data_IF_017013065825
#
_entry.id   IF_017013065825
#
_cell.length_a   1.000
_cell.length_b   1.000
_cell.length_c   1.000
_cell.angle_alpha   90.00
_cell.angle_beta   90.00
_cell.angle_gamma   90.00
#
_symmetry.space_group_name_H-M   'P 1'
#
loop_
_entity.id
_entity.type
_entity.pdbx_description
1 polymer ?
#
# COMPACT_ATOMS: atom_id res chain seq x y z
N UNK A 1 -17.57 -13.48 26.49
CA UNK A 1 -18.62 -13.42 25.74
C UNK A 1 -18.75 -11.94 25.13
N UNK A 2 -18.98 -10.42 25.90
CA UNK A 2 -19.33 -9.21 25.68
C UNK A 2 -18.31 -9.00 24.50
N UNK A 3 -16.87 -8.76 24.53
CA UNK A 3 -16.25 -8.36 23.89
C UNK A 3 -16.20 -8.96 22.42
N UNK A 4 -16.65 -10.51 22.12
CA UNK A 4 -16.53 -11.01 20.64
C UNK A 4 -18.23 -10.53 20.58
N UNK A 5 -18.91 -10.14 21.09
CA UNK A 5 -20.29 -9.47 20.79
C UNK A 5 -19.88 -8.51 20.14
N UNK A 6 -19.13 -7.13 21.13
CA UNK A 6 -19.12 -6.03 20.52
C UNK A 6 -18.34 -6.19 18.92
N UNK A 7 -17.20 -6.78 18.54
CA UNK A 7 -16.49 -7.00 17.72
C UNK A 7 -17.39 -7.51 16.55
N UNK A 8 -18.08 -8.19 16.88
CA UNK A 8 -19.45 -8.51 15.75
C UNK A 8 -20.07 -7.47 15.31
N UNK A 9 -20.78 -6.96 16.24
CA UNK A 9 -21.62 -5.70 15.91
C UNK A 9 -20.78 -4.64 15.32
N UNK A 10 -19.57 -4.12 15.37
CA UNK A 10 -18.99 -3.28 14.64
C UNK A 10 -18.63 -4.08 13.33
N UNK A 11 -18.60 -5.32 13.04
CA UNK A 11 -17.91 -5.60 11.92
C UNK A 11 -19.21 -5.65 10.95
N UNK A 12 -19.93 -5.84 11.33
CA UNK A 12 -21.51 -5.50 10.60
C UNK A 12 -21.79 -4.38 9.93
N UNK A 13 -21.92 -3.52 11.06
CA UNK A 13 -21.70 -2.38 10.83
C UNK A 13 -20.82 -1.26 9.53
N UNK A 14 -19.58 -2.07 9.83
CA UNK A 14 -18.52 -1.99 8.51
C UNK A 14 -18.86 -2.86 7.12
N UNK A 15 -19.46 -3.65 7.52
CA UNK A 15 -19.64 -4.13 5.80
C UNK A 15 -21.33 -3.86 5.23
N UNK A 16 -22.22 -3.09 6.50
CA UNK A 16 -23.06 -1.73 5.30
C UNK A 16 -22.71 -1.03 5.14
N UNK A 17 -21.52 -0.11 5.99
CA UNK A 17 -21.21 1.33 5.05
C UNK A 17 -20.37 0.69 4.42
N UNK A 18 -19.98 -0.60 3.63
CA UNK A 18 -18.85 -0.75 2.83
C UNK A 18 -19.06 -2.05 2.16
N UNK A 19 -20.15 -1.99 0.93
CA UNK A 19 -20.64 -3.38 0.78
C UNK A 19 -20.10 -3.96 -0.08
N UNK A 20 -18.91 -3.46 -0.75
CA UNK A 20 -18.13 -3.70 -2.30
C UNK A 20 -16.76 -4.20 -1.68
N UNK A 21 -16.76 -4.06 -0.16
CA UNK A 21 -15.65 -4.10 0.10
C UNK A 21 -15.60 -5.62 0.47
N UNK A 22 -14.22 -6.22 0.09
CA UNK A 22 -14.43 -8.09 0.95
C UNK A 22 -14.42 -7.67 2.36
N UNK A 23 -15.29 -8.92 3.08
CA UNK A 23 -15.12 -9.10 4.46
C UNK A 23 -13.82 -9.10 4.90
N UNK A 24 -12.50 -10.18 4.45
CA UNK A 24 -11.39 -10.07 5.16
C UNK A 24 -10.96 -8.95 5.20
N UNK A 25 -11.05 -8.30 4.27
CA UNK A 25 -9.96 -6.48 3.77
C UNK A 25 -10.47 -5.99 5.14
N UNK A 26 -12.04 -5.72 5.55
CA UNK A 26 -12.49 -4.57 6.24
C UNK A 26 -12.26 -5.49 7.57
N UNK A 27 -11.84 -6.75 7.70
CA UNK A 27 -11.52 -7.08 9.25
C UNK A 27 -9.58 -6.73 9.39
N UNK A 28 -8.60 -6.31 8.39
CA UNK A 28 -7.76 -6.36 8.62
C UNK A 28 -6.94 -5.03 8.29
N UNK A 29 -7.94 -4.23 7.55
CA UNK A 29 -7.35 -2.48 7.45
C UNK A 29 -7.18 -2.05 8.42
N UNK A 30 -7.89 -2.12 9.78
CA UNK A 30 -7.33 -1.69 10.92
C UNK A 30 -6.08 -1.92 11.47
N UNK A 31 -5.36 -3.07 11.43
CA UNK A 31 -3.95 -3.87 11.72
C UNK A 31 -2.81 -3.51 10.65
N UNK A 32 -3.34 -3.72 9.21
CA UNK A 32 -2.75 -3.51 8.57
C UNK A 32 -2.10 -1.88 8.29
N UNK A 33 -3.15 -0.98 9.18
CA UNK A 33 -3.54 0.67 8.61
C UNK A 33 -2.24 1.02 9.81
N UNK A 34 -2.29 0.48 10.86
CA UNK A 34 -1.58 0.38 12.32
C UNK A 34 0.24 -0.08 11.62
N UNK A 35 0.12 -1.24 10.94
CA UNK A 35 1.32 -2.06 10.91
C UNK A 35 2.01 -0.55 9.86
N UNK A 36 1.58 -0.22 8.73
CA UNK A 36 2.33 1.15 7.87
C UNK A 36 2.42 1.96 8.24
N UNK A 37 1.51 2.30 9.39
CA UNK A 37 2.01 3.51 10.22
C UNK A 37 3.42 3.93 10.90
N UNK A 38 3.16 3.13 11.80
CA UNK A 38 4.42 2.32 12.74
C UNK A 38 5.61 1.86 12.16
N UNK A 39 5.56 1.59 10.61
CA UNK A 39 6.85 0.91 9.83
C UNK A 39 7.38 2.70 9.24
N UNK A 40 6.30 3.21 8.84
CA UNK A 40 6.75 5.05 7.91
C UNK A 40 7.23 5.82 8.69
N UNK A 41 6.31 6.08 10.31
CA UNK A 41 6.96 6.89 11.60
C UNK A 41 7.61 6.33 12.11
N UNK A 42 7.70 5.18 12.90
CA UNK A 42 8.41 4.55 13.93
C UNK A 42 9.96 4.10 13.81
N UNK A 43 9.77 3.24 12.08
CA UNK A 43 10.76 2.74 11.79
C UNK A 43 11.74 3.10 10.92
N UNK A 44 11.28 3.78 9.61
CA UNK A 44 11.45 4.90 8.63
C UNK A 44 11.79 6.41 8.79
N UNK A 45 11.64 6.45 10.13
CA UNK A 45 11.40 7.86 10.86
C UNK A 45 10.66 8.56 9.99
N UNK A 46 9.57 9.04 9.23
CA UNK A 46 8.93 9.64 8.54
C UNK A 46 8.36 10.98 9.45
N UNK A 47 8.64 12.09 9.08
CA UNK A 47 8.32 13.15 10.55
C UNK A 47 6.95 14.15 9.95
N UNK A 48 6.62 14.98 10.25
CA UNK A 48 5.43 16.05 10.13
C UNK A 48 6.14 16.90 8.62
N UNK A 49 7.64 16.85 8.35
CA UNK A 49 8.69 17.58 7.48
C UNK A 49 8.34 16.57 6.08
N UNK A 50 8.81 15.18 6.46
CA UNK A 50 8.72 14.12 5.28
C UNK A 50 7.80 13.64 4.71
N UNK A 51 6.72 13.38 6.02
CA UNK A 51 5.41 12.94 5.72
C UNK A 51 4.73 13.31 4.33
N UNK A 52 4.91 14.66 4.20
CA UNK A 52 4.38 14.98 2.18
C UNK A 52 5.40 14.68 1.29
N UNK A 53 6.18 13.94 1.17
CA UNK A 53 6.89 13.51 0.80
C UNK A 53 6.72 12.24 -0.31
N UNK A 54 5.76 11.20 0.78
CA UNK A 54 4.92 10.09 0.47
C UNK A 54 3.98 10.12 -0.46
N UNK A 55 3.43 9.45 -1.70
CA UNK A 55 2.64 9.41 -2.84
C UNK A 55 2.44 8.29 -2.86
N UNK A 56 0.98 8.05 -2.33
CA UNK A 56 0.43 6.47 -2.55
C UNK A 56 -0.38 6.33 -3.65
N UNK A 57 0.39 5.53 -5.02
CA UNK A 57 0.30 5.02 -6.39
C UNK A 57 0.78 3.84 -6.47
N UNK A 58 -0.78 3.00 -7.29
CA UNK A 58 -0.54 2.15 -7.54
C UNK A 58 0.15 1.93 -8.93
N UNK A 59 -0.14 3.32 -10.01
CA UNK A 59 0.25 2.91 -11.28
C UNK A 59 1.08 4.08 -11.78
N UNK A 60 1.83 4.31 -12.90
CA UNK A 60 2.40 5.40 -13.59
C UNK A 60 1.86 5.50 -14.93
N UNK A 61 1.50 6.11 -15.46
CA UNK A 61 0.57 6.26 -16.74
C UNK A 61 -0.16 4.92 -16.36
N UNK A 62 -0.08 4.11 -17.61
CA UNK A 62 -0.79 2.59 -17.49
C UNK A 62 -0.26 1.20 -17.20
N UNK A 63 0.90 1.79 -16.12
CA UNK A 63 1.51 0.29 -16.06
C UNK A 63 1.74 0.48 -14.63
N UNK A 64 1.45 -0.70 -13.86
CA UNK A 64 1.59 -1.22 -12.44
C UNK A 64 2.91 -0.81 -11.71
N UNK A 65 3.40 -0.04 -10.80
CA UNK A 65 4.30 0.43 -9.95
C UNK A 65 4.82 -0.86 -9.42
N UNK A 66 6.13 -1.21 -9.57
CA UNK A 66 6.93 -2.24 -9.11
C UNK A 66 8.39 -2.90 -9.52
N UNK A 67 8.44 -4.02 -8.93
CA UNK A 67 9.51 -4.33 -9.80
C UNK A 67 9.98 -4.82 -10.82
N UNK A 68 8.58 -5.75 -11.13
CA UNK A 68 8.64 -6.51 -12.33
C UNK A 68 9.04 -5.95 -13.78
N UNK A 69 8.43 -4.19 -14.22
CA UNK A 69 9.21 -3.83 -15.17
C UNK A 69 10.50 -3.75 -15.11
N UNK A 70 11.31 -3.20 -14.16
CA UNK A 70 12.99 -3.17 -13.85
C UNK A 70 13.59 -4.58 -14.37
N UNK A 71 12.87 -5.28 -13.56
CA UNK A 71 13.47 -6.64 -13.76
C UNK A 71 13.46 -7.07 -15.48
N UNK A 72 12.61 -7.07 -15.96
CA UNK A 72 11.95 -7.30 -17.60
C UNK A 72 12.71 -6.54 -18.57
N UNK A 73 13.30 -4.95 -18.15
CA UNK A 73 14.44 -4.36 -18.97
C UNK A 73 15.64 -4.57 -18.41
N UNK A 74 16.05 -5.13 -16.78
CA UNK A 74 17.34 -5.58 -17.22
C UNK A 74 17.74 -7.04 -17.73
N UNK A 75 16.79 -8.06 -17.79
CA UNK A 75 17.00 -9.08 -18.25
C UNK A 75 17.29 -8.82 -20.12
N UNK A 76 16.60 -8.00 -20.76
CA UNK A 76 16.13 -7.12 -22.07
C UNK A 76 17.33 -6.60 -22.67
N UNK A 77 18.35 -6.03 -21.49
CA UNK A 77 19.45 -4.99 -21.65
C UNK A 77 18.62 -3.87 -22.45
N UNK A 78 17.33 -3.47 -22.26
CA UNK A 78 17.46 -2.23 -22.89
C UNK A 78 17.05 -0.86 -22.42
N UNK A 79 17.71 -1.03 -21.14
CA UNK A 79 18.23 0.33 -20.58
C UNK A 79 19.68 0.35 -20.84
N UNK A 80 20.46 1.26 -22.11
CA UNK A 80 21.58 1.49 -22.66
C UNK A 80 22.14 2.03 -21.26
N UNK A 81 23.57 1.59 -21.06
CA UNK A 81 24.34 2.51 -19.60
C UNK A 81 24.87 3.80 -20.01
N UNK A 82 25.00 4.17 -21.57
CA UNK A 82 25.51 5.29 -22.20
C UNK A 82 24.98 6.09 -23.20
N UNK A 83 24.00 7.05 -22.75
CA UNK A 83 23.90 7.88 -23.93
C UNK A 83 24.29 7.69 -25.30
N UNK A 84 23.47 7.19 -26.47
CA UNK A 84 24.29 6.94 -27.81
C UNK A 84 24.96 8.30 -28.54
N UNK A 85 26.30 8.20 -28.88
CA UNK A 85 25.97 8.91 -29.28
C UNK A 85 25.73 9.74 -30.72
N UNK A 86 25.59 11.39 -30.85
CA UNK A 86 24.85 12.00 -31.59
C UNK A 86 25.02 11.88 -32.79
#
# INVERSE_FOLDING_TARGET
MQFMNSVRAKLVKLKTDFPTEKENNLREYCATSYYITTLLVDAYTFDNQSWNKIVFEKKADDTDIGWTLGYTLNLTTLIPTETPAR
#
